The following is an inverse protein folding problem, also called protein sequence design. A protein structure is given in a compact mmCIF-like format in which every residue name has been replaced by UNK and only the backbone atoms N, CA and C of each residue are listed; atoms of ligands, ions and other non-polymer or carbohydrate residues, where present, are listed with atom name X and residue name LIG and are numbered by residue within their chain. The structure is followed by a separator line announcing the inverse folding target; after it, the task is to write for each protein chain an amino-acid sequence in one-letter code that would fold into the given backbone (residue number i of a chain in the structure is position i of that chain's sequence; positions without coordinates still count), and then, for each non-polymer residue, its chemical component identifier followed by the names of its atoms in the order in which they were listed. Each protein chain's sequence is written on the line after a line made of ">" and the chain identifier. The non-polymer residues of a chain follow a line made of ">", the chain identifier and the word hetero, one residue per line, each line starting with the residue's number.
data_IF_003376152791
#
_entry.id   IF_003376152791
#
_cell.length_a   1.000
_cell.length_b   1.000
_cell.length_c   1.000
_cell.angle_alpha   90.00
_cell.angle_beta   90.00
_cell.angle_gamma   90.00
#
_symmetry.space_group_name_H-M   'P 1'
#
loop_
_entity.id
_entity.type
_entity.pdbx_description
1 polymer ?
#
# COMPACT_ATOMS: atom_id res chain seq x y z
N UNK A 1 -25.96 -36.10 -33.67
CA UNK A 1 -27.19 -36.82 -32.48
C UNK A 1 -26.73 -37.53 -31.59
N UNK A 2 -26.15 -37.26 -30.72
CA UNK A 2 -25.78 -38.46 -29.65
C UNK A 2 -25.54 -37.56 -28.28
N UNK A 3 -26.41 -37.58 -27.80
CA UNK A 3 -26.15 -37.46 -26.19
C UNK A 3 -25.23 -38.31 -25.03
N UNK A 4 -24.61 -37.32 -24.38
CA UNK A 4 -24.15 -38.30 -23.05
C UNK A 4 -23.94 -37.21 -22.48
N UNK A 5 -24.85 -37.35 -21.44
CA UNK A 5 -25.11 -36.97 -19.91
C UNK A 5 -24.39 -37.45 -19.06
N UNK A 6 -24.12 -37.19 -18.12
CA UNK A 6 -23.42 -37.69 -16.94
C UNK A 6 -23.62 -36.46 -16.13
N UNK A 7 -24.84 -36.83 -15.12
CA UNK A 7 -24.74 -35.99 -13.54
C UNK A 7 -23.78 -37.17 -12.82
N UNK A 8 -23.35 -36.49 -11.99
CA UNK A 8 -22.97 -36.87 -10.43
C UNK A 8 -23.10 -35.65 -9.78
N UNK A 9 -23.78 -35.78 -9.22
CA UNK A 9 -23.88 -34.60 -7.37
C UNK A 9 -23.06 -35.49 -6.30
N UNK A 10 -22.25 -34.37 -5.62
CA UNK A 10 -21.85 -34.94 -4.22
C UNK A 10 -21.20 -33.41 -3.44
N UNK A 11 -21.50 -33.12 -2.90
CA UNK A 11 -21.30 -32.82 -1.34
C UNK A 11 -20.69 -32.13 -1.02
N UNK A 12 -21.07 -31.46 -0.62
CA UNK A 12 -20.50 -29.77 0.56
C UNK A 12 -19.99 -30.96 1.68
N UNK A 13 -18.35 -30.43 1.91
CA UNK A 13 -18.25 -30.76 3.16
C UNK A 13 -17.69 -29.41 4.29
N UNK A 14 -18.11 -28.80 4.46
CA UNK A 14 -17.75 -27.35 5.38
C UNK A 14 -17.31 -28.31 6.85
N UNK A 15 -15.75 -28.31 6.47
CA UNK A 15 -14.96 -28.31 8.19
C UNK A 15 -14.62 -26.85 8.47
N UNK A 16 -15.45 -26.78 9.67
CA UNK A 16 -15.28 -25.62 10.81
C UNK A 16 -14.62 -25.87 11.43
N UNK A 17 -13.09 -24.65 11.46
CA UNK A 17 -12.15 -24.85 12.41
C UNK A 17 -12.28 -24.28 13.29
N UNK A 18 -12.28 -24.52 14.56
CA UNK A 18 -12.52 -23.86 15.93
C UNK A 18 -10.85 -23.63 16.16
N UNK A 19 -10.70 -21.98 16.21
CA UNK A 19 -9.59 -21.55 16.88
C UNK A 19 -9.57 -21.01 18.34
N UNK A 20 -9.71 -21.94 18.99
CA UNK A 20 -8.48 -21.55 20.47
C UNK A 20 -7.88 -20.92 20.82
N UNK A 21 -7.70 -19.97 20.81
CA UNK A 21 -6.07 -19.59 21.27
C UNK A 21 -6.25 -18.92 22.35
N UNK A 22 -5.48 -19.40 23.79
CA UNK A 22 -5.11 -19.24 24.63
C UNK A 22 -5.07 -17.76 25.21
N UNK A 23 -5.67 -17.47 26.41
CA UNK A 23 -5.69 -16.05 27.23
C UNK A 23 -3.80 -15.76 27.68
N UNK A 24 -3.48 -14.52 27.75
CA UNK A 24 -2.27 -14.23 27.60
C UNK A 24 -2.33 -13.80 29.60
N UNK A 25 -0.89 -14.33 29.39
CA UNK A 25 0.13 -14.41 30.89
C UNK A 25 0.24 -12.98 31.05
N UNK A 26 -0.44 -12.27 32.37
CA UNK A 26 -0.43 -11.04 32.52
C UNK A 26 0.88 -11.09 33.71
N UNK A 27 2.15 -11.01 33.75
CA UNK A 27 3.18 -10.97 34.44
C UNK A 27 2.93 -9.46 35.74
N UNK A 28 2.87 -9.93 36.65
CA UNK A 28 3.11 -8.37 37.83
C UNK A 28 4.23 -8.27 38.03
N UNK A 29 4.81 -7.00 37.86
CA UNK A 29 6.01 -6.09 38.36
C UNK A 29 5.28 -5.24 39.03
N UNK A 30 4.84 -4.62 39.86
CA UNK A 30 4.84 -3.57 40.95
C UNK A 30 5.27 -3.37 42.27
N UNK A 31 6.96 -3.14 42.16
CA UNK A 31 7.36 -1.78 43.68
C UNK A 31 8.71 -1.94 43.20
N UNK A 32 9.44 -0.79 42.92
CA UNK A 32 10.48 -0.39 43.30
C UNK A 32 10.28 0.98 43.75
N UNK A 33 11.04 1.29 44.87
CA UNK A 33 10.89 2.06 46.18
C UNK A 33 11.39 3.35 45.82
N UNK A 34 10.81 4.25 45.82
CA UNK A 34 11.14 5.91 45.58
C UNK A 34 12.71 6.20 46.51
N UNK A 35 13.99 6.29 46.14
CA UNK A 35 15.27 7.21 46.53
C UNK A 35 15.37 7.94 45.62
N UNK A 36 15.23 9.51 45.07
CA UNK A 36 16.02 9.96 44.14
C UNK A 36 16.44 11.20 44.90
N UNK A 37 17.35 11.99 44.89
CA UNK A 37 17.51 12.81 45.60
C UNK A 37 17.39 14.28 44.56
N UNK A 38 16.75 15.27 44.74
CA UNK A 38 16.47 16.52 44.09
C UNK A 38 16.83 16.60 43.43
N UNK A 39 18.02 15.96 42.12
CA UNK A 39 18.58 16.93 41.35
C UNK A 39 17.30 18.09 40.63
N UNK A 40 18.16 18.99 40.35
CA UNK A 40 17.41 20.49 39.87
C UNK A 40 17.09 20.04 38.60
N UNK A 41 15.39 20.04 38.33
CA UNK A 41 15.17 20.28 37.24
C UNK A 41 15.11 21.53 36.13
N UNK A 42 16.56 20.79 35.42
CA UNK A 42 16.52 21.69 34.35
C UNK A 42 15.40 21.84 33.59
N UNK A 43 14.81 22.99 33.48
CA UNK A 43 13.51 23.37 32.35
C UNK A 43 14.03 22.98 31.30
N UNK A 44 12.76 22.34 30.98
CA UNK A 44 12.80 21.09 29.41
C UNK A 44 13.18 22.34 28.02
N UNK A 45 15.15 21.99 27.79
CA UNK A 45 15.11 22.64 26.44
C UNK A 45 14.41 23.08 25.19
N UNK A 46 13.87 23.72 24.95
CA UNK A 46 12.52 24.53 24.03
C UNK A 46 13.42 23.42 22.88
N UNK A 47 12.63 22.52 22.35
CA UNK A 47 13.57 21.38 21.34
C UNK A 47 13.42 22.70 20.10
N UNK A 48 14.39 22.73 19.42
CA UNK A 48 14.77 23.26 18.45
C UNK A 48 13.64 23.23 17.17
N UNK A 49 13.02 24.12 17.18
CA UNK A 49 11.54 24.26 15.94
C UNK A 49 12.19 23.66 14.32
N UNK A 50 12.26 22.81 14.87
CA UNK A 50 12.64 22.11 12.81
C UNK A 50 12.01 22.78 11.69
N UNK A 51 12.25 23.36 11.33
CA UNK A 51 11.02 24.58 9.66
C UNK A 51 11.49 23.16 9.58
N UNK A 52 10.54 22.27 9.02
CA UNK A 52 10.69 21.51 7.80
C UNK A 52 10.19 21.98 6.48
N UNK A 53 10.78 21.84 5.64
CA UNK A 53 10.14 22.13 4.29
C UNK A 53 9.01 21.82 4.01
N UNK A 54 7.82 23.09 3.39
CA UNK A 54 6.67 22.63 2.88
C UNK A 54 6.49 21.32 2.22
N UNK A 55 5.96 20.47 2.65
CA UNK A 55 5.64 19.16 0.91
C UNK A 55 5.31 19.48 0.07
N UNK A 56 5.91 19.01 -1.19
CA UNK A 56 5.70 19.23 -2.51
C UNK A 56 4.03 18.51 -2.63
N UNK A 57 3.98 18.72 -4.09
CA UNK A 57 2.91 18.39 -4.33
C UNK A 57 2.31 16.89 -4.24
N UNK A 58 3.22 16.21 -4.91
CA UNK A 58 3.77 14.34 -4.98
C UNK A 58 3.65 14.52 -3.11
N UNK A 59 4.27 15.19 -2.18
CA UNK A 59 3.76 14.77 -0.79
C UNK A 59 2.93 14.66 -0.22
N UNK A 60 2.22 15.63 -0.78
CA UNK A 60 0.50 15.70 -0.33
C UNK A 60 -0.31 14.35 -1.10
N UNK A 61 -0.09 14.24 -2.20
CA UNK A 61 -0.73 13.33 -2.70
C UNK A 61 -0.38 11.61 -2.37
N UNK A 62 0.91 11.39 -1.84
CA UNK A 62 1.34 10.63 -1.42
C UNK A 62 0.48 10.02 0.10
N UNK A 63 0.76 11.60 0.77
CA UNK A 63 -0.15 11.09 2.15
C UNK A 63 -1.61 10.92 1.76
N UNK A 64 -2.34 11.91 1.17
CA UNK A 64 -3.63 11.15 1.12
C UNK A 64 -3.96 10.01 0.25
N UNK A 65 -3.48 9.93 -0.73
CA UNK A 65 -3.80 8.17 -1.17
C UNK A 65 -2.96 7.38 0.03
N UNK A 66 -1.98 7.70 0.50
CA UNK A 66 -1.81 6.80 1.45
C UNK A 66 -2.37 6.53 2.65
N UNK A 67 -3.49 7.89 2.59
CA UNK A 67 -4.67 7.88 3.91
C UNK A 67 -6.07 6.81 3.44
N UNK A 68 -5.60 6.50 2.06
CA UNK A 68 -6.90 5.63 1.24
C UNK A 68 -7.90 6.81 0.43
N UNK A 69 -6.81 7.90 0.05
CA UNK A 69 -8.23 8.72 -0.69
C UNK A 69 -7.84 8.09 -2.31
N UNK A 70 -8.89 8.03 -2.83
CA UNK A 70 -8.69 7.28 -4.03
C UNK A 70 -8.30 8.29 -5.49
N UNK A 71 -8.84 9.29 -4.48
CA UNK A 71 -9.00 10.38 -6.42
C UNK A 71 -7.50 11.01 -5.89
N UNK A 72 -7.07 11.01 -4.81
CA UNK A 72 -5.14 11.77 -4.67
C UNK A 72 -4.47 10.20 -5.47
N UNK A 73 -4.60 9.11 -4.64
CA UNK A 73 -3.86 8.05 -5.50
C UNK A 73 -4.10 7.80 -7.55
N UNK A 74 -5.26 8.29 -7.32
CA UNK A 74 -5.22 8.54 -8.81
C UNK A 74 -4.79 9.17 -9.70
N UNK A 75 -4.94 10.57 -9.43
CA UNK A 75 -4.13 12.07 -9.42
C UNK A 75 -2.62 11.47 -9.21
N UNK A 76 -2.11 11.44 -8.36
CA UNK A 76 -0.45 11.15 -8.09
C UNK A 76 -0.18 9.95 -9.03
N UNK A 77 -1.09 8.78 -9.50
CA UNK A 77 -0.43 8.05 -10.39
C UNK A 77 -0.28 8.46 -11.75
N UNK A 78 -1.50 9.63 -12.13
CA UNK A 78 -1.46 10.01 -13.05
C UNK A 78 -0.40 10.89 -13.26
N UNK A 79 -0.09 12.18 -12.69
CA UNK A 79 0.74 12.87 -12.25
C UNK A 79 2.72 11.95 -12.65
N UNK A 80 2.50 10.92 -11.75
CA UNK A 80 3.77 10.35 -12.11
C UNK A 80 3.81 10.28 -13.51
N UNK A 81 2.75 9.63 -13.69
CA UNK A 81 3.41 8.63 -15.70
C UNK A 81 3.32 10.29 -16.28
N UNK A 82 2.66 11.21 -16.30
CA UNK A 82 2.83 12.54 -17.39
C UNK A 82 4.65 12.98 -17.07
N UNK A 83 4.96 12.45 -16.16
CA UNK A 83 5.99 13.07 -15.44
C UNK A 83 7.19 12.48 -15.97
N UNK A 84 6.78 10.73 -15.84
CA UNK A 84 7.50 10.05 -16.45
C UNK A 84 7.57 10.40 -18.28
N UNK A 85 6.87 10.41 -18.82
CA UNK A 85 6.15 10.80 -20.44
C UNK A 85 7.17 11.68 -20.60
N UNK A 86 7.45 12.69 -19.75
CA UNK A 86 8.26 14.28 -20.12
C UNK A 86 9.61 14.19 -19.85
N UNK A 87 9.53 13.39 -18.74
CA UNK A 87 11.62 13.50 -18.40
C UNK A 87 12.66 12.34 -18.46
N UNK A 88 11.40 11.44 -18.42
CA UNK A 88 12.13 9.52 -19.23
C UNK A 88 12.25 9.09 -17.58
N UNK A 89 12.13 9.35 -16.68
CA UNK A 89 12.91 8.45 -14.83
C UNK A 89 11.90 7.70 -14.77
N UNK A 90 12.93 6.83 -14.35
CA UNK A 90 12.13 5.29 -14.62
C UNK A 90 11.72 5.15 -12.81
N UNK A 91 12.12 6.27 -11.98
CA UNK A 91 11.49 6.17 -10.58
C UNK A 91 9.92 6.52 -10.84
N UNK A 92 9.84 7.44 -11.10
CA UNK A 92 8.61 8.12 -11.16
C UNK A 92 7.57 7.00 -12.25
N UNK A 93 7.69 6.11 -13.34
CA UNK A 93 6.79 5.13 -13.67
C UNK A 93 6.91 3.67 -12.71
N UNK A 94 8.03 2.98 -12.17
CA UNK A 94 7.86 2.36 -11.24
C UNK A 94 7.05 2.81 -10.02
N UNK A 95 7.25 3.79 -9.14
CA UNK A 95 6.14 5.01 -8.37
C UNK A 95 4.72 4.71 -8.78
N UNK A 96 4.52 5.00 -9.94
CA UNK A 96 3.23 5.07 -10.58
C UNK A 96 2.49 3.81 -10.52
N UNK A 97 3.26 2.85 -11.27
CA UNK A 97 2.78 1.43 -11.06
C UNK A 97 2.82 0.79 -9.92
N UNK A 98 3.28 0.89 -8.81
CA UNK A 98 2.62 0.49 -7.38
C UNK A 98 1.48 1.03 -6.76
N UNK A 99 1.68 2.28 -6.93
CA UNK A 99 0.10 3.25 -6.67
C UNK A 99 -1.07 2.48 -7.07
N UNK A 100 -1.09 2.40 -8.49
CA UNK A 100 -2.05 1.66 -9.76
C UNK A 100 -2.59 -0.11 -9.15
N UNK A 101 -1.42 -0.83 -8.43
CA UNK A 101 -1.69 -1.99 -8.34
C UNK A 101 -2.58 -2.02 -6.66
N UNK A 102 -2.31 -1.07 -6.14
CA UNK A 102 -2.40 -0.63 -4.45
C UNK A 102 -4.03 -0.89 -4.64
N UNK A 103 -4.75 -0.49 -5.78
CA UNK A 103 -6.15 0.23 -5.88
C UNK A 103 -6.89 -0.44 -7.16
N UNK A 104 -5.86 -1.98 -7.92
CA UNK A 104 -6.38 -2.24 -8.63
C UNK A 104 -7.99 -3.03 -8.88
N UNK A 105 -8.20 -3.45 -7.49
CA UNK A 105 -10.06 -3.36 -7.68
C UNK A 105 -11.23 -2.34 -7.74
N UNK A 106 -10.04 -1.12 -7.60
CA UNK A 106 -11.23 0.15 -7.73
C UNK A 106 -11.61 0.83 -9.52
N UNK A 107 -12.94 0.64 -9.67
CA UNK A 107 -12.69 0.78 -11.20
C UNK A 107 -12.54 1.70 -12.34
N UNK A 108 -12.44 2.62 -11.54
CA UNK A 108 -11.42 4.18 -11.74
C UNK A 108 -10.00 3.43 -12.20
N UNK A 109 -9.56 2.82 -11.98
CA UNK A 109 -8.02 2.18 -12.18
C UNK A 109 -7.84 1.89 -13.76
N UNK A 110 -9.01 1.46 -13.88
CA UNK A 110 -9.00 0.34 -15.77
C UNK A 110 -8.57 0.93 -16.81
N UNK A 111 -8.12 2.22 -16.57
CA UNK A 111 -7.82 3.23 -17.79
C UNK A 111 -6.44 3.89 -17.60
N UNK A 112 -5.92 3.59 -16.27
CA UNK A 112 -4.41 3.68 -15.89
C UNK A 112 -3.58 2.04 -16.32
N UNK A 113 -4.29 1.33 -16.00
CA UNK A 113 -4.06 -0.08 -16.51
C UNK A 113 -3.34 0.01 -17.70
N UNK A 114 -4.59 0.27 -18.53
CA UNK A 114 -4.36 -0.04 -20.03
C UNK A 114 -3.13 0.82 -20.46
N UNK A 115 -3.17 1.84 -19.96
CA UNK A 115 -2.03 3.44 -20.13
C UNK A 115 -0.76 2.19 -19.82
N UNK A 116 -0.53 1.31 -19.10
CA UNK A 116 0.84 0.58 -18.14
C UNK A 116 0.58 -0.26 -19.29
N UNK A 117 -0.12 -0.86 -19.70
CA UNK A 117 0.09 -1.96 -20.17
C UNK A 117 0.30 -1.84 -21.48
N UNK A 118 -0.55 -0.73 -22.09
CA UNK A 118 -0.28 -0.27 -23.74
C UNK A 118 0.99 0.07 -24.15
N UNK A 119 1.97 0.75 -23.27
CA UNK A 119 2.96 1.93 -23.35
C UNK A 119 4.25 1.69 -22.43
N UNK A 120 4.06 1.22 -21.50
CA UNK A 120 5.02 0.84 -20.71
C UNK A 120 5.81 -0.47 -19.93
N UNK A 121 5.57 -1.58 -20.69
CA UNK A 121 5.86 -2.49 -20.33
C UNK A 121 7.21 -3.37 -20.87
N UNK A 122 7.00 -2.58 -21.73
CA UNK A 122 8.51 -2.82 -22.65
C UNK A 122 9.61 -1.97 -21.92
N UNK A 123 9.28 -1.43 -20.19
CA UNK A 123 10.25 -0.58 -19.77
C UNK A 123 11.16 -1.57 -19.30
N UNK A 124 12.51 -1.64 -18.64
CA UNK A 124 13.04 -2.98 -17.72
C UNK A 124 12.44 -2.84 -16.30
N UNK A 125 11.92 -1.74 -15.69
CA UNK A 125 11.36 -0.98 -14.72
C UNK A 125 10.33 -1.53 -14.16
N UNK A 126 9.67 -1.97 -15.01
CA UNK A 126 7.94 -3.03 -14.69
C UNK A 126 7.59 -3.93 -15.42
N UNK A 127 8.62 -4.37 -16.61
CA UNK A 127 8.37 -5.48 -17.64
C UNK A 127 8.13 -7.07 -16.38
N UNK A 128 8.95 -7.07 -15.46
CA UNK A 128 8.19 -7.91 -14.50
C UNK A 128 7.40 -7.88 -13.29
N UNK A 129 6.53 -6.42 -13.48
CA UNK A 129 5.10 -6.20 -12.59
C UNK A 129 4.13 -7.27 -13.66
N UNK A 130 3.58 -7.36 -12.48
CA UNK A 130 2.26 -8.66 -12.82
C UNK A 130 1.34 -8.17 -14.15
N UNK A 131 1.20 -7.25 -13.87
CA UNK A 131 0.41 -5.95 -14.87
C UNK A 131 1.37 -6.24 -16.44
N UNK A 132 2.46 -6.31 -16.09
CA UNK A 132 3.13 -6.66 -17.80
C UNK A 132 3.19 -8.11 -17.81
N UNK A 133 3.21 -9.33 -16.79
CA UNK A 133 3.24 -10.54 -17.38
C UNK A 133 2.66 -11.29 -17.18
N UNK A 134 1.26 -11.17 -17.68
CA UNK A 134 -0.26 -11.28 -17.48
C UNK A 134 -0.82 -10.51 -18.42
N UNK A 135 -0.76 -10.38 -19.91
CA UNK A 135 -1.36 -9.18 -20.62
C UNK A 135 -2.32 -10.74 -21.40
N UNK A 136 -3.37 -10.55 -20.54
CA UNK A 136 -4.59 -11.57 -20.78
C UNK A 136 -5.96 -10.36 -21.95
#
# INVERSE_FOLDING_TARGET
>A
MFHRTVRHVSKRIQLIGAFASGALLSGALMASTMHSPAAAVAAPRKAPRVNLPAPSRFDLLRNEAGSGDELSNRELSVALLDRHDSTGDSDDLYEAVVWIDRRREASDNTDLVARVVGRYCGQRVVRWHWLCIGGE
#
